data_IF_802062249135
#
_entry.id   IF_802062249135
#
_cell.length_a   1.000
_cell.length_b   1.000
_cell.length_c   1.000
_cell.angle_alpha   90.00
_cell.angle_beta   90.00
_cell.angle_gamma   90.00
#
_symmetry.space_group_name_H-M   'P 1'
#
loop_
_entity.id
_entity.type
_entity.pdbx_description
1 polymer ?
#
# COMPACT_ATOMS: atom_id res chain seq x y z
N UNK A 1 -10.01 -7.93 10.49
CA UNK A 1 -9.92 -6.37 10.14
C UNK A 1 -9.85 -6.40 8.23
N UNK A 2 -10.45 -6.24 7.62
CA UNK A 2 -10.74 -5.77 6.28
C UNK A 2 -9.49 -4.80 5.59
N UNK A 3 -9.18 -4.77 4.38
CA UNK A 3 -8.24 -4.07 3.64
C UNK A 3 -8.79 -2.39 3.89
N UNK A 4 -9.76 -2.15 3.75
CA UNK A 4 -10.50 -1.20 4.02
C UNK A 4 -10.17 -0.83 5.27
N UNK A 5 -10.43 -1.15 5.98
CA UNK A 5 -10.25 -0.93 7.66
C UNK A 5 -9.29 -0.47 8.03
N UNK A 6 -7.96 -1.83 7.15
CA UNK A 6 -6.92 -1.32 7.77
C UNK A 6 -6.01 -0.26 7.35
N UNK A 7 -6.12 -0.16 5.85
CA UNK A 7 -5.65 0.85 5.08
C UNK A 7 -6.23 2.64 5.93
N UNK A 8 -7.44 2.38 6.21
CA UNK A 8 -8.10 3.81 6.88
C UNK A 8 -7.54 3.76 8.20
N UNK A 9 -7.28 3.39 8.88
CA UNK A 9 -6.43 2.81 9.87
C UNK A 9 -4.69 3.29 9.68
N UNK A 10 -4.18 3.15 8.76
CA UNK A 10 -2.97 3.41 8.60
C UNK A 10 -2.88 4.70 8.23
N UNK A 11 -4.10 5.24 7.47
CA UNK A 11 -3.94 6.80 6.99
C UNK A 11 -4.06 7.60 8.34
N UNK A 12 -5.12 6.97 8.97
CA UNK A 12 -5.71 7.43 10.31
C UNK A 12 -3.55 7.45 11.42
N UNK A 13 -3.06 6.85 11.21
CA UNK A 13 -1.92 6.77 11.97
C UNK A 13 -0.60 7.19 11.52
N UNK A 14 -0.57 7.23 10.40
CA UNK A 14 0.72 7.53 10.06
C UNK A 14 0.29 9.02 8.71
N UNK A 15 -0.71 9.34 8.08
CA UNK A 15 -0.74 10.71 7.95
C UNK A 15 -1.10 11.58 8.63
N UNK A 16 -2.34 11.54 9.26
CA UNK A 16 -2.77 12.57 10.41
C UNK A 16 -1.97 13.12 11.03
N UNK A 17 -0.77 12.30 12.06
CA UNK A 17 -0.13 13.21 12.29
C UNK A 17 1.13 13.77 11.85
N UNK A 18 1.23 12.84 10.71
CA UNK A 18 2.47 13.52 9.60
C UNK A 18 1.78 14.95 9.66
N UNK A 19 0.84 15.16 9.36
CA UNK A 19 0.19 16.24 8.84
C UNK A 19 0.05 17.34 9.75
N UNK A 20 -0.56 17.01 11.06
CA UNK A 20 -0.90 17.84 12.13
C UNK A 20 0.56 18.31 13.04
N UNK A 21 1.64 17.71 12.72
CA UNK A 21 2.87 17.68 13.81
C UNK A 21 4.20 18.11 12.74
N UNK A 22 4.20 17.83 11.25
CA UNK A 22 5.27 18.26 10.26
C UNK A 22 4.94 19.77 10.29
N UNK A 23 6.32 20.40 10.14
CA UNK A 23 6.53 21.90 9.60
C UNK A 23 5.89 21.99 8.56
N UNK A 24 4.94 23.55 8.41
CA UNK A 24 4.06 24.13 7.37
C UNK A 24 4.22 23.48 5.91
N UNK A 25 5.86 23.41 5.65
CA UNK A 25 6.76 23.08 4.23
C UNK A 25 6.44 22.14 3.94
N UNK A 26 6.14 20.83 5.00
CA UNK A 26 6.79 19.34 4.99
C UNK A 26 5.04 18.63 4.41
N UNK A 27 4.01 19.55 5.32
CA UNK A 27 3.19 18.80 5.28
C UNK A 27 2.38 18.41 3.70
N UNK A 28 2.37 18.86 2.64
CA UNK A 28 2.63 18.50 1.48
C UNK A 28 3.38 17.08 1.20
N UNK A 29 4.11 16.62 1.73
CA UNK A 29 4.61 15.19 1.56
C UNK A 29 3.88 14.25 2.23
N UNK A 30 2.98 14.74 2.86
CA UNK A 30 1.83 13.62 3.14
C UNK A 30 0.42 13.90 2.80
N UNK A 31 0.22 14.52 2.62
CA UNK A 31 -1.06 15.43 1.45
C UNK A 31 -0.87 16.13 0.68
N UNK A 32 -1.18 16.09 -0.50
CA UNK A 32 -1.46 17.27 -1.04
C UNK A 32 -2.64 17.69 -1.78
N UNK A 33 -3.33 18.36 -1.74
CA UNK A 33 -4.44 18.91 -2.15
C UNK A 33 -4.19 19.39 -3.55
N UNK A 34 -5.17 19.36 -4.29
CA UNK A 34 -5.72 19.13 -5.61
C UNK A 34 -7.04 19.79 -5.82
N UNK A 35 -7.66 20.66 -4.44
CA UNK A 35 -8.83 21.53 -4.84
C UNK A 35 -9.25 22.03 -6.12
N UNK A 36 -8.61 22.44 -6.43
CA UNK A 36 -9.11 23.35 -7.89
C UNK A 36 -8.50 22.79 -9.21
N UNK A 37 -7.86 21.82 -9.45
CA UNK A 37 -7.10 21.18 -10.46
C UNK A 37 -7.35 20.00 -10.95
N UNK A 38 -7.84 19.43 -11.33
CA UNK A 38 -8.04 17.48 -11.90
C UNK A 38 -6.95 17.24 -12.53
N UNK A 39 -6.19 18.34 -13.52
CA UNK A 39 -5.16 17.45 -14.10
C UNK A 39 -3.95 17.44 -13.63
N UNK A 40 -3.56 17.24 -12.06
CA UNK A 40 -2.37 16.48 -11.83
C UNK A 40 -2.74 14.95 -10.84
N UNK A 41 -4.03 15.15 -11.13
CA UNK A 41 -4.69 13.11 -10.64
C UNK A 41 -4.24 12.58 -11.61
N UNK A 42 -3.79 11.03 -11.26
CA UNK A 42 -3.52 10.14 -11.84
C UNK A 42 -4.16 9.18 -11.47
N UNK A 43 -4.44 8.51 -12.38
CA UNK A 43 -4.52 6.44 -12.04
C UNK A 43 -3.79 5.85 -11.08
N UNK A 44 -4.39 5.58 -10.13
CA UNK A 44 -3.76 4.31 -9.19
C UNK A 44 -3.68 5.75 -7.89
N UNK A 45 -3.81 7.07 -7.76
CA UNK A 45 -3.72 7.67 -6.84
C UNK A 45 -4.53 7.21 -5.37
N UNK A 46 -4.00 7.27 -4.45
CA UNK A 46 -4.54 6.91 -3.00
C UNK A 46 -5.38 8.54 -2.99
N UNK A 47 -7.20 8.83 -2.67
CA UNK A 47 -7.33 10.14 -2.77
C UNK A 47 -8.44 10.18 -1.75
N UNK A 48 -8.45 11.05 -0.91
CA UNK A 48 -9.92 11.26 -0.22
C UNK A 48 -10.52 12.53 -0.94
N UNK A 49 -12.14 12.47 -0.80
CA UNK A 49 -12.85 13.39 -1.22
C UNK A 49 -13.37 14.54 -0.34
N UNK A 50 -13.11 15.76 -0.61
CA UNK A 50 -13.02 17.03 0.54
C UNK A 50 -14.54 17.82 0.78
N UNK A 51 -15.19 17.33 -0.57
CA UNK A 51 -16.76 18.43 -0.71
C UNK A 51 -17.77 17.51 -0.27
N UNK A 52 -17.72 16.00 -0.03
CA UNK A 52 -18.60 15.15 0.09
C UNK A 52 -19.38 15.18 1.96
N UNK A 53 -20.79 15.81 1.55
CA UNK A 53 -21.43 16.04 3.07
C UNK A 53 -21.61 15.02 3.69
N UNK A 54 -21.53 13.48 3.20
CA UNK A 54 -22.48 12.52 3.55
C UNK A 54 -20.78 11.57 3.57
N UNK A 55 -20.58 10.71 4.52
CA UNK A 55 -19.50 9.39 4.64
C UNK A 55 -20.12 8.57 3.86
N UNK A 56 -19.41 8.51 3.02
CA UNK A 56 -19.56 6.81 1.92
C UNK A 56 -18.53 5.83 1.63
N UNK A 57 -19.00 4.46 1.25
CA UNK A 57 -18.28 3.52 0.88
C UNK A 57 -16.64 4.25 0.11
N UNK A 58 -16.73 5.36 -0.91
CA UNK A 58 -15.99 5.34 -2.30
C UNK A 58 -15.03 6.97 -1.91
N UNK A 59 -15.63 7.71 -0.46
CA UNK A 59 -15.21 8.69 0.24
C UNK A 59 -13.21 8.92 0.31
N UNK A 60 -12.97 7.65 0.77
CA UNK A 60 -11.55 7.11 0.24
C UNK A 60 -10.84 6.00 -0.78
N UNK A 61 -10.31 6.51 -1.60
CA UNK A 61 -10.13 5.42 -2.19
C UNK A 61 -9.29 5.78 -3.53
N UNK A 62 -9.20 4.65 -4.58
CA UNK A 62 -7.90 4.30 -5.60
C UNK A 62 -8.82 5.57 -6.61
N UNK A 63 -7.64 6.75 -7.22
CA UNK A 63 -8.68 6.71 -9.05
C UNK A 63 -8.23 5.52 -9.53
N UNK A 64 -9.57 4.87 -10.71
CA UNK A 64 -9.15 3.80 -11.53
C UNK A 64 -9.27 4.30 -12.68
N UNK A 65 -9.59 5.54 -13.55
CA UNK A 65 -9.28 6.41 -14.53
C UNK A 65 -10.04 7.44 -13.81
N UNK A 66 -9.60 8.55 -15.06
CA UNK A 66 -10.33 10.03 -15.41
C UNK A 66 -11.28 10.44 -16.43
N UNK A 67 -12.16 10.36 -16.57
CA UNK A 67 -13.03 10.71 -17.25
C UNK A 67 -13.46 12.22 -18.18
N UNK A 68 -13.55 12.46 -18.67
CA UNK A 68 -13.89 14.30 -19.74
C UNK A 68 -14.50 14.97 -18.43
N UNK A 69 -15.34 14.42 -17.83
CA UNK A 69 -16.22 15.54 -17.03
C UNK A 69 -16.07 14.91 -15.30
N UNK A 70 -15.29 13.41 -15.02
CA UNK A 70 -15.82 12.70 -13.65
C UNK A 70 -14.82 12.31 -12.99
N UNK A 71 -14.21 11.87 -11.96
CA UNK A 71 -13.22 10.88 -11.89
C UNK A 71 -13.95 10.20 -11.29
N UNK A 72 -13.13 8.87 -11.65
CA UNK A 72 -14.39 7.49 -11.36
C UNK A 72 -13.21 6.74 -10.19
N UNK A 73 -13.47 6.41 -9.08
CA UNK A 73 -13.19 5.66 -7.79
C UNK A 73 -13.29 4.77 -7.88
N UNK A 74 -12.17 3.99 -7.17
CA UNK A 74 -12.54 2.78 -6.91
C UNK A 74 -12.66 2.79 -5.54
N UNK A 75 -13.37 1.33 -5.04
CA UNK A 75 -13.35 1.16 -3.31
C UNK A 75 -11.88 0.89 -2.86
N UNK A 76 -11.30 1.01 -1.89
CA UNK A 76 -10.42 0.27 -0.91
C UNK A 76 -10.87 -1.06 -0.82
N UNK A 77 -10.10 -2.06 -1.38
CA UNK A 77 -10.60 -3.71 -1.09
C UNK A 77 -11.61 -4.22 -1.70
N UNK A 78 -12.04 -3.49 -2.55
CA UNK A 78 -13.02 -4.45 -3.85
C UNK A 78 -12.55 -3.53 -5.31
N UNK A 79 -13.62 -4.16 -6.62
CA UNK A 79 -13.52 -3.54 -7.81
C UNK A 79 -14.72 -2.81 -7.70
N UNK A 80 -15.83 -2.07 -6.58
CA UNK A 80 -16.78 -1.27 -6.74
C UNK A 80 -16.37 0.06 -7.48
N UNK A 81 -16.72 0.30 -8.19
CA UNK A 81 -16.74 2.02 -9.14
C UNK A 81 -17.51 2.98 -8.51
N UNK A 82 -17.43 4.47 -8.86
CA UNK A 82 -17.99 5.50 -8.11
C UNK A 82 -17.37 6.76 -9.03
N UNK A 83 -18.65 7.14 -9.94
CA UNK A 83 -17.94 8.14 -11.05
C UNK A 83 -18.49 9.78 -9.67
N UNK A 84 -17.67 10.21 -9.78
CA UNK A 84 -16.99 11.82 -9.27
C UNK A 84 -17.26 13.16 -9.84
N UNK A 85 -18.77 14.06 -10.26
CA UNK A 85 -18.42 14.72 -11.21
C UNK A 85 -18.19 16.25 -10.76
N UNK A 86 -18.62 16.78 -9.34
CA UNK A 86 -18.18 17.82 -8.74
C UNK A 86 -17.55 17.72 -7.40
N UNK A 87 -16.86 17.19 -7.01
CA UNK A 87 -15.86 16.59 -6.06
C UNK A 87 -14.13 17.40 -6.40
N UNK A 88 -13.74 17.78 -5.38
CA UNK A 88 -12.54 18.17 -5.13
C UNK A 88 -11.97 16.70 -4.56
N UNK A 89 -9.94 16.64 -4.50
CA UNK A 89 -9.83 15.76 -4.57
C UNK A 89 -8.34 15.97 -3.42
N UNK A 90 -8.19 15.49 -2.52
CA UNK A 90 -6.60 15.42 -1.86
C UNK A 90 -5.70 13.66 -2.46
N UNK A 91 -4.63 13.68 -2.81
CA UNK A 91 -3.83 12.77 -2.80
C UNK A 91 -3.17 12.59 -1.59
N UNK A 92 -3.30 11.38 -1.59
CA UNK A 92 -2.44 11.23 0.32
C UNK A 92 -1.30 10.15 -0.21
N UNK A 93 -0.26 10.65 0.27
CA UNK A 93 0.97 9.85 0.47
C UNK A 93 1.19 8.41 0.20
N UNK A 94 1.42 7.39 -0.49
CA UNK A 94 1.32 5.99 -0.39
C UNK A 94 2.43 5.38 0.24
N UNK A 95 3.47 6.15 0.02
CA UNK A 95 4.86 5.96 0.53
C UNK A 95 5.12 5.99 2.14
N UNK A 96 4.42 7.20 2.54
CA UNK A 96 4.18 6.71 4.15
C UNK A 96 3.11 5.79 4.57
N UNK A 97 2.17 5.16 3.85
CA UNK A 97 1.65 4.06 4.18
C UNK A 97 2.60 2.84 4.38
N UNK A 98 3.21 2.50 3.65
CA UNK A 98 4.35 1.26 3.48
C UNK A 98 3.59 -0.06 3.26
N UNK A 99 3.65 -0.79 3.41
CA UNK A 99 3.46 -2.24 2.96
C UNK A 99 1.63 -2.24 3.26
N UNK A 100 1.24 -1.56 4.06
CA UNK A 100 -0.48 -1.27 4.85
C UNK A 100 -1.06 -0.98 3.54
N UNK A 101 -0.50 -0.34 2.46
CA UNK A 101 -1.10 -0.44 1.35
C UNK A 101 -2.11 -1.78 0.59
N UNK A 102 -1.21 -2.79 0.69
CA UNK A 102 -1.21 -3.97 -0.32
C UNK A 102 -2.52 -4.47 -0.13
N UNK A 103 -3.30 -4.93 -0.91
CA UNK A 103 -4.82 -5.47 -1.00
C UNK A 103 -4.93 -6.88 -1.33
N UNK A 104 -5.71 -7.54 -0.36
CA UNK A 104 -6.31 -9.02 -0.91
C UNK A 104 -5.16 -10.21 -0.82
N UNK A 105 -4.72 -10.62 -1.68
CA UNK A 105 -3.61 -11.93 -2.06
C UNK A 105 -2.73 -11.20 -1.55
N UNK A 106 -1.80 -10.40 -2.24
CA UNK A 106 -0.97 -9.12 -1.82
C UNK A 106 -0.55 -9.17 -0.25
N UNK A 107 -1.52 -8.60 0.88
CA UNK A 107 -0.96 -7.98 1.90
C UNK A 107 -0.85 -9.78 2.44
N UNK A 108 -1.99 -10.77 1.99
CA UNK A 108 -2.13 -12.40 2.95
C UNK A 108 -0.39 -12.45 2.16
N UNK A 109 0.31 -12.08 1.35
CA UNK A 109 1.34 -13.17 0.69
C UNK A 109 2.51 -12.25 1.92
N UNK A 110 2.36 -10.63 1.70
CA UNK A 110 3.13 -10.21 3.07
C UNK A 110 2.76 -10.53 4.00
N UNK A 111 1.88 -11.21 4.63
CA UNK A 111 2.29 -11.67 6.27
C UNK A 111 2.65 -12.85 6.75
N UNK A 112 2.50 -13.80 5.14
CA UNK A 112 3.13 -15.56 5.10
C UNK A 112 4.83 -14.80 5.33
N UNK A 113 5.46 -13.67 4.32
CA UNK A 113 6.29 -13.81 3.98
C UNK A 113 6.92 -13.29 5.70
N UNK A 114 6.93 -12.59 6.48
CA UNK A 114 7.19 -11.82 7.44
C UNK A 114 6.93 -13.38 8.15
N UNK A 115 6.26 -14.35 8.86
CA UNK A 115 6.11 -15.26 9.50
C UNK A 115 7.24 -16.50 8.78
N UNK A 116 7.31 -16.23 7.65
CA UNK A 116 8.61 -16.90 6.90
C UNK A 116 9.98 -16.74 7.56
N UNK A 117 9.89 -15.60 7.21
CA UNK A 117 11.59 -15.02 7.81
C UNK A 117 11.15 -15.07 9.27
N UNK A 118 10.76 -14.87 10.17
CA UNK A 118 10.60 -15.71 11.70
C UNK A 118 10.54 -16.94 11.52
N UNK A 119 10.31 -17.81 10.57
CA UNK A 119 10.47 -19.34 11.11
C UNK A 119 11.74 -20.16 10.36
N UNK A 120 12.33 -19.57 9.06
CA UNK A 120 12.73 -20.39 8.24
C UNK A 120 14.17 -19.92 7.82
N UNK A 121 14.79 -18.59 8.45
CA UNK A 121 15.91 -17.41 8.55
C UNK A 121 16.59 -17.76 9.92
N UNK A 122 17.98 -17.74 9.93
CA UNK A 122 18.58 -16.98 10.96
C UNK A 122 18.21 -15.86 11.70
N UNK A 123 18.52 -15.86 12.80
CA UNK A 123 18.28 -14.97 13.65
C UNK A 123 18.82 -13.80 13.09
N UNK A 124 19.89 -13.34 12.31
CA UNK A 124 20.76 -12.23 11.79
C UNK A 124 20.20 -11.59 10.32
N UNK A 125 19.40 -12.96 9.55
CA UNK A 125 18.72 -12.44 8.51
C UNK A 125 16.61 -11.83 8.60
N UNK A 126 17.29 -10.95 8.17
CA UNK A 126 15.47 -9.89 8.21
C UNK A 126 14.72 -9.08 6.75
N UNK A 127 13.86 -9.43 7.39
CA UNK A 127 12.84 -8.86 5.96
C UNK A 127 13.34 -7.76 5.95
N UNK A 128 13.17 -7.14 4.61
CA UNK A 128 13.81 -6.00 3.70
C UNK A 128 12.48 -5.23 3.56
N UNK A 129 11.96 -5.65 2.24
CA UNK A 129 10.90 -5.33 1.33
C UNK A 129 10.33 -6.68 0.43
N UNK A 130 9.22 -6.49 -0.03
CA UNK A 130 8.71 -6.95 -0.70
C UNK A 130 7.82 -6.05 -2.10
N UNK A 131 7.86 -6.57 -3.34
CA UNK A 131 7.52 -5.80 -4.48
C UNK A 131 6.59 -7.29 -5.14
N UNK A 132 5.23 -6.74 -5.71
CA UNK A 132 5.03 -7.50 -6.58
C UNK A 132 4.75 -6.71 -8.15
N UNK A 133 5.13 -8.00 -8.84
CA UNK A 133 4.38 -7.08 -10.74
C UNK A 133 4.23 -8.43 -10.94
N UNK A 134 2.58 -8.29 -11.49
CA UNK A 134 1.57 -8.96 -12.30
C UNK A 134 1.54 -10.26 -11.34
N UNK A 135 1.69 -11.48 -11.35
CA UNK A 135 1.86 -12.50 -10.61
C UNK A 135 3.27 -12.69 -9.88
N UNK A 136 4.14 -12.20 -10.08
CA UNK A 136 5.41 -12.39 -9.13
C UNK A 136 5.56 -11.51 -8.02
N UNK A 137 6.10 -12.16 -7.21
CA UNK A 137 6.40 -11.67 -5.65
C UNK A 137 7.90 -12.01 -5.70
N UNK A 138 8.41 -10.58 -5.16
CA UNK A 138 9.91 -10.38 -4.82
C UNK A 138 9.93 -10.34 -3.80
N UNK A 139 11.14 -10.76 -2.86
CA UNK A 139 11.17 -10.60 -1.36
C UNK A 139 12.72 -10.38 -1.09
N UNK A 140 12.99 -9.32 -0.73
CA UNK A 140 14.53 -8.96 -0.32
C UNK A 140 14.52 -9.19 1.21
N UNK A 141 15.84 -9.94 1.58
CA UNK A 141 16.44 -9.92 3.43
C UNK A 141 17.29 -9.02 2.95
N UNK A 142 17.68 -8.79 4.64
CA UNK A 142 19.02 -7.80 4.70
C UNK A 142 19.67 -8.62 5.97
N UNK A 143 20.71 -8.51 6.09
CA UNK A 143 21.69 -8.78 8.05
C UNK A 143 20.35 -8.05 8.96
N UNK A 144 20.73 -8.27 10.22
CA UNK A 144 20.50 -7.50 11.33
C UNK A 144 21.13 -6.75 11.34
N UNK A 145 20.72 -5.26 11.54
CA UNK A 145 21.34 -4.25 11.92
C UNK A 145 22.40 -3.36 10.52
N UNK A 146 22.02 -4.01 9.56
CA UNK A 146 22.55 -3.50 8.09
C UNK A 146 21.40 -3.32 7.02
N UNK A 147 21.08 -2.24 5.86
CA UNK A 147 20.04 -2.00 4.98
C UNK A 147 20.26 -2.68 3.90
N UNK A 148 21.46 -3.02 3.55
CA UNK A 148 21.97 -3.86 2.18
C UNK A 148 21.48 -5.42 2.11
N UNK A 149 21.19 -5.28 0.67
CA UNK A 149 20.33 -6.37 0.37
C UNK A 149 21.37 -7.58 0.37
N UNK A 150 20.78 -8.93 1.22
CA UNK A 150 21.65 -9.93 1.23
C UNK A 150 21.63 -10.76 0.28
N UNK A 151 20.27 -11.09 0.14
CA UNK A 151 19.64 -11.79 -1.03
C UNK A 151 18.25 -11.37 -1.51
N UNK A 152 18.08 -11.76 -2.84
CA UNK A 152 16.38 -11.66 -3.65
C UNK A 152 15.71 -13.07 -3.72
N UNK A 153 14.39 -13.03 -3.14
CA UNK A 153 13.94 -14.26 -3.94
C UNK A 153 12.55 -14.05 -5.00
N UNK A 154 12.37 -14.64 -5.89
CA UNK A 154 11.23 -14.34 -6.90
C UNK A 154 10.88 -15.79 -7.18
N UNK A 155 9.00 -15.00 -6.88
CA UNK A 155 8.31 -16.50 -7.00
C UNK A 155 7.11 -16.04 -7.35
N UNK A 156 6.78 -16.51 -8.27
CA UNK A 156 5.00 -16.72 -8.42
C UNK A 156 3.98 -16.73 -7.38
N UNK A 157 3.12 -15.94 -7.01
CA UNK A 157 1.77 -15.88 -6.04
C UNK A 157 0.83 -15.87 -6.28
N UNK A 158 -0.21 -16.63 -5.26
CA UNK A 158 -1.65 -16.88 -5.43
C UNK A 158 -2.26 -16.81 -3.91
N UNK A 159 -3.46 -17.20 -4.13
CA UNK A 159 -4.24 -17.25 -2.68
C UNK A 159 -3.84 -18.74 -2.07
N UNK A 160 -2.84 -19.33 -2.51
CA UNK A 160 -2.36 -20.78 -2.42
C UNK A 160 -1.18 -20.70 -2.05
N UNK A 161 -0.39 -19.61 -2.05
CA UNK A 161 1.01 -19.45 -1.64
C UNK A 161 0.98 -19.62 -0.20
N UNK A 162 2.31 -20.66 0.49
CA UNK A 162 1.79 -21.02 1.62
C UNK A 162 3.17 -20.32 2.49
N UNK A 163 3.08 -20.35 3.85
CA UNK A 163 4.92 -20.05 4.66
C UNK A 163 5.52 -21.03 4.46
N UNK A 164 5.11 -22.21 4.15
CA UNK A 164 6.13 -23.27 4.23
C UNK A 164 6.77 -23.10 2.89
N UNK A 165 6.08 -22.94 1.60
CA UNK A 165 7.05 -22.76 0.46
C UNK A 165 7.82 -21.39 0.21
N UNK A 166 7.62 -20.36 1.04
CA UNK A 166 8.37 -19.03 0.72
C UNK A 166 9.37 -19.50 1.64
N UNK A 167 8.94 -20.19 2.94
CA UNK A 167 9.88 -20.50 3.66
C UNK A 167 11.03 -21.13 3.36
N UNK A 168 11.04 -21.96 2.28
CA UNK A 168 11.87 -23.12 1.64
C UNK A 168 12.89 -22.64 1.02
N UNK A 169 12.25 -21.62 0.03
CA UNK A 169 13.20 -20.54 -0.54
C UNK A 169 14.12 -19.65 0.02
N UNK A 170 13.52 -18.94 0.71
CA UNK A 170 14.11 -18.37 1.96
C UNK A 170 15.65 -19.00 2.79
N UNK A 171 15.45 -20.30 2.90
CA UNK A 171 16.14 -20.63 3.94
C UNK A 171 17.05 -21.49 3.31
N UNK A 172 16.86 -21.71 1.98
CA UNK A 172 17.71 -22.09 0.12
C UNK A 172 18.89 -21.16 0.24
N UNK A 173 18.55 -19.66 0.32
CA UNK A 173 19.46 -18.86 0.20
C UNK A 173 20.16 -18.27 1.25
N UNK A 174 19.82 -18.37 2.26
CA UNK A 174 20.30 -18.04 3.51
C UNK A 174 21.02 -19.16 4.33
N UNK A 175 22.04 -20.12 3.29
CA UNK A 175 22.89 -20.79 3.97
C UNK A 175 24.07 -20.06 3.72
#
# INVERSE_FOLDING_TARGET
MSDKERILMAIITRIIPGVLYAPFEEREEYIKSYMFSRSELKTGDLVFANTSLKVNDFLVGFIDHLEKDCVVIREIGSNRLCNYYNESFSVINKEKLGYELLEGVQYKTYQKALKAFGNYTQYWTRFKSISFEGNMCSLQARKAFKNDTLFEVTFPYNSKTTIASIGRLLKEKDL
#
